data_IF_342667363399
#
_entry.id   IF_342667363399
#
_cell.length_a   1.000
_cell.length_b   1.000
_cell.length_c   1.000
_cell.angle_alpha   90.00
_cell.angle_beta   90.00
_cell.angle_gamma   90.00
#
_symmetry.space_group_name_H-M   'P 1'
#
loop_
_entity.id
_entity.type
_entity.pdbx_description
1 polymer ?
#
# COMPACT_ATOMS: atom_id res chain seq x y z
N UNK A 1 15.31 -12.89 -9.93
CA UNK A 1 15.04 -12.09 -11.10
C UNK A 1 15.99 -10.71 -11.20
N UNK A 2 16.77 -10.66 -12.46
CA UNK A 2 17.62 -9.50 -12.67
C UNK A 2 16.49 -8.46 -12.83
N UNK A 3 16.51 -6.99 -12.66
CA UNK A 3 16.50 -5.71 -13.04
C UNK A 3 17.57 -5.37 -13.74
N UNK A 4 16.64 -4.75 -14.69
CA UNK A 4 17.25 -4.04 -15.99
C UNK A 4 17.96 -2.85 -14.90
N UNK A 5 19.16 -2.31 -15.46
CA UNK A 5 19.77 -1.19 -14.89
C UNK A 5 19.15 0.19 -14.90
N UNK A 6 18.31 0.52 -15.93
CA UNK A 6 17.30 1.59 -16.13
C UNK A 6 16.38 1.68 -15.05
N UNK A 7 16.14 0.72 -14.84
CA UNK A 7 14.81 0.60 -13.72
C UNK A 7 15.12 0.55 -12.00
N UNK A 8 16.25 0.12 -12.04
CA UNK A 8 17.43 0.31 -10.78
C UNK A 8 16.89 1.97 -10.59
N UNK A 9 18.25 2.60 -11.47
CA UNK A 9 18.11 4.20 -11.85
C UNK A 9 16.79 4.47 -11.56
N UNK A 10 15.81 4.39 -12.52
CA UNK A 10 14.43 5.07 -12.38
C UNK A 10 14.20 4.90 -10.78
N UNK A 11 14.26 3.48 -9.90
CA UNK A 11 13.46 3.51 -8.52
C UNK A 11 14.23 4.10 -7.81
N UNK A 12 15.96 4.64 -7.80
CA UNK A 12 16.22 5.19 -7.21
C UNK A 12 16.21 6.38 -7.09
N UNK A 13 15.92 7.60 -8.26
CA UNK A 13 15.65 8.45 -8.38
C UNK A 13 13.84 8.62 -7.43
N UNK A 14 12.94 7.87 -7.68
CA UNK A 14 12.03 8.12 -7.23
C UNK A 14 12.00 7.98 -5.69
N UNK A 15 12.80 6.43 -5.35
CA UNK A 15 13.10 6.37 -3.55
C UNK A 15 13.77 7.96 -3.18
N UNK A 16 14.78 8.90 -4.04
CA UNK A 16 14.95 9.89 -3.58
C UNK A 16 13.96 11.26 -3.51
N UNK A 17 13.57 11.12 -4.56
CA UNK A 17 12.72 12.36 -4.73
C UNK A 17 11.02 12.48 -4.05
N UNK A 18 10.84 11.37 -4.30
CA UNK A 18 9.30 11.54 -3.82
C UNK A 18 9.60 10.20 -2.76
N UNK A 19 10.15 9.72 -2.22
CA UNK A 19 9.98 8.72 -0.97
C UNK A 19 10.80 9.70 0.43
N UNK A 20 11.27 10.72 0.01
CA UNK A 20 11.79 11.68 1.11
C UNK A 20 13.20 10.77 1.13
N UNK A 21 14.15 10.30 0.58
CA UNK A 21 15.15 9.76 0.56
C UNK A 21 15.55 8.38 0.97
N UNK A 22 14.48 7.72 0.59
CA UNK A 22 14.42 6.22 1.32
C UNK A 22 15.51 5.72 0.17
N UNK A 23 15.86 4.19 1.11
CA UNK A 23 16.58 3.09 0.29
C UNK A 23 15.91 2.78 -0.99
N UNK A 24 16.33 2.06 -1.68
CA UNK A 24 16.03 0.88 -2.77
C UNK A 24 15.14 0.18 -2.02
N UNK A 25 15.90 -0.69 -0.94
CA UNK A 25 14.72 -1.97 0.03
C UNK A 25 13.68 -1.01 0.04
N UNK A 26 13.17 -0.10 0.82
CA UNK A 26 12.21 0.73 1.08
C UNK A 26 11.68 0.85 0.15
N UNK A 27 11.89 1.65 -0.69
CA UNK A 27 11.02 1.80 -2.29
C UNK A 27 11.02 0.52 -2.68
N UNK A 28 11.24 -0.43 -2.78
CA UNK A 28 10.76 -1.65 -3.19
C UNK A 28 9.66 -2.50 -2.62
N UNK A 29 9.75 -2.20 -1.46
CA UNK A 29 8.83 -2.59 0.04
C UNK A 29 7.35 -1.69 -0.30
N UNK A 30 7.54 -0.70 -0.62
CA UNK A 30 6.22 0.16 -0.80
C UNK A 30 5.61 0.14 -1.91
N UNK A 31 6.50 -0.59 -2.92
CA UNK A 31 5.80 -1.43 -4.46
C UNK A 31 5.25 -2.24 -3.98
N UNK A 32 5.47 -3.07 -3.57
CA UNK A 32 5.49 -4.65 -3.33
C UNK A 32 3.97 -4.52 -2.32
N UNK A 33 3.65 -3.48 -1.50
CA UNK A 33 2.68 -2.97 -0.57
C UNK A 33 1.53 -2.60 -2.48
N UNK A 34 1.91 -1.75 -2.56
CA UNK A 34 0.80 -1.17 -3.42
C UNK A 34 0.51 -2.42 -4.52
N UNK A 35 1.07 -3.33 -5.38
CA UNK A 35 0.54 -4.38 -5.97
C UNK A 35 -0.23 -5.21 -4.68
N UNK A 36 0.03 -5.69 -3.70
CA UNK A 36 -0.94 -6.38 -2.97
C UNK A 36 -2.19 -5.24 -2.90
N UNK A 37 -1.73 -3.87 -2.35
CA UNK A 37 -2.97 -3.30 -2.45
C UNK A 37 -3.90 -3.30 -3.44
N UNK A 38 -3.59 -3.11 -4.65
CA UNK A 38 -4.11 -3.14 -5.84
C UNK A 38 -5.05 -4.72 -6.24
N UNK A 39 -4.14 -5.42 -5.57
CA UNK A 39 -4.72 -6.78 -5.40
C UNK A 39 -5.71 -7.02 -5.22
N UNK A 40 -5.68 -6.75 -3.48
CA UNK A 40 -7.27 -6.47 -2.79
C UNK A 40 -8.19 -6.52 -3.00
N UNK A 41 -7.77 -4.90 -3.37
CA UNK A 41 -9.24 -3.64 -4.28
C UNK A 41 -9.35 -4.34 -5.17
N UNK A 42 -8.88 -5.09 -6.39
CA UNK A 42 -9.57 -5.67 -7.45
C UNK A 42 -10.58 -7.28 -7.20
N UNK A 43 -10.47 -7.58 -5.52
CA UNK A 43 -10.83 -9.05 -4.75
C UNK A 43 -12.22 -8.34 -4.65
N UNK A 44 -11.97 -7.02 -3.40
CA UNK A 44 -13.34 -6.22 -3.01
C UNK A 44 -14.33 -5.88 -4.39
N UNK A 45 -13.93 -5.20 -5.37
CA UNK A 45 -14.28 -4.59 -6.37
C UNK A 45 -15.19 -5.76 -6.93
N UNK A 46 -14.32 -6.94 -7.23
CA UNK A 46 -15.50 -8.13 -8.04
C UNK A 46 -16.47 -8.74 -7.13
N UNK A 47 -16.73 -8.51 -5.56
CA UNK A 47 -17.62 -9.03 -4.74
C UNK A 47 -18.19 -8.25 -4.12
N UNK A 48 -19.62 -7.49 -4.38
CA UNK A 48 -20.19 -6.99 -3.99
C UNK A 48 -20.44 -6.82 -2.44
N UNK A 49 -20.74 -8.10 -1.51
CA UNK A 49 -21.31 -9.06 -0.75
C UNK A 49 -19.81 -8.36 0.10
N UNK A 50 -18.87 -9.04 -0.32
CA UNK A 50 -17.40 -8.82 0.46
C UNK A 50 -17.21 -7.18 0.72
N UNK A 51 -17.76 -6.49 -0.32
CA UNK A 51 -17.01 -5.36 0.00
C UNK A 51 -18.30 -4.37 0.87
N UNK A 52 -19.45 -4.81 0.91
CA UNK A 52 -20.44 -4.32 1.96
C UNK A 52 -20.08 -5.16 3.27
N UNK A 53 -19.45 -6.15 3.56
CA UNK A 53 -19.11 -6.39 4.92
C UNK A 53 -17.83 -5.87 5.06
N UNK A 54 -16.72 -5.86 4.37
CA UNK A 54 -15.81 -4.76 4.88
C UNK A 54 -16.02 -3.45 5.45
N UNK A 55 -17.23 -2.51 4.47
CA UNK A 55 -17.38 -1.46 4.58
C UNK A 55 -18.40 -1.16 6.23
N UNK A 56 -18.90 -1.88 6.43
CA UNK A 56 -19.34 -2.58 8.09
C UNK A 56 -18.12 -2.48 8.80
N UNK A 57 -17.47 -3.73 8.66
CA UNK A 57 -17.00 -3.73 9.44
C UNK A 57 -16.10 -2.52 10.14
N UNK A 58 -15.42 -1.82 9.09
CA UNK A 58 -14.49 -0.56 9.13
C UNK A 58 -15.46 0.54 9.99
N UNK A 59 -16.79 1.06 9.52
CA UNK A 59 -17.86 1.89 10.22
C UNK A 59 -17.59 1.32 12.02
N UNK A 60 -17.65 0.27 12.23
CA UNK A 60 -17.86 -0.31 13.21
C UNK A 60 -16.64 0.28 14.30
N UNK A 61 -15.68 -0.30 13.70
CA UNK A 61 -14.12 0.22 14.30
C UNK A 61 -14.06 2.04 14.32
N UNK A 62 -14.35 2.11 13.37
CA UNK A 62 -14.34 3.87 13.71
C UNK A 62 -15.12 4.41 14.53
N UNK A 63 -16.13 4.03 15.17
CA UNK A 63 -16.71 4.08 16.17
C UNK A 63 -16.13 3.90 17.67
N UNK A 64 -15.47 3.30 17.70
CA UNK A 64 -14.31 2.48 18.93
C UNK A 64 -13.18 3.15 18.83
N UNK A 65 -12.95 4.18 17.95
CA UNK A 65 -11.57 4.63 17.95
C UNK A 65 -11.38 5.80 19.10
N UNK A 66 -10.66 5.52 19.52
CA UNK A 66 -10.20 6.08 21.22
C UNK A 66 -8.69 6.63 21.13
N UNK A 67 -8.61 8.34 21.60
CA UNK A 67 -7.46 8.50 21.73
C UNK A 67 -6.61 7.96 22.73
N UNK A 68 -5.66 7.62 21.79
CA UNK A 68 -4.18 6.98 22.85
C UNK A 68 -3.56 8.29 23.17
N UNK A 69 -3.55 8.58 24.38
CA UNK A 69 -2.76 10.16 25.51
C UNK A 69 -1.30 8.73 25.62
N UNK A 70 -0.32 9.57 25.53
CA UNK A 70 1.00 9.49 25.43
C UNK A 70 1.16 9.95 27.14
#
# INVERSE_FOLDING_TARGET
MRVAQENRDRLARIAESELGGATLDEALRVLLFEHESRRALAKLAADPEMADDYLRESAELAEVDTEVAE
#
